data_IF_464515954448
#
_entry.id   IF_464515954448
#
_cell.length_a   1.000
_cell.length_b   1.000
_cell.length_c   1.000
_cell.angle_alpha   90.00
_cell.angle_beta   90.00
_cell.angle_gamma   90.00
#
_symmetry.space_group_name_H-M   'P 1'
#
loop_
_entity.id
_entity.type
_entity.pdbx_description
1 polymer ?
#
# COMPACT_ATOMS: atom_id res chain seq x y z
N UNK A 1 37.88 8.51 -57.32
CA UNK A 1 38.30 8.08 -56.37
C UNK A 1 39.69 9.54 -56.16
N UNK A 2 39.73 10.07 -55.25
CA UNK A 2 39.47 9.91 -53.94
C UNK A 2 38.12 10.28 -52.84
N UNK A 3 37.96 9.49 -51.28
CA UNK A 3 38.80 9.21 -50.62
C UNK A 3 38.95 10.34 -48.90
N UNK A 4 38.25 9.71 -48.16
CA UNK A 4 38.09 9.93 -46.77
C UNK A 4 37.72 10.93 -46.38
N UNK A 5 37.29 11.16 -44.94
CA UNK A 5 36.83 10.36 -43.87
C UNK A 5 35.65 10.91 -43.20
N UNK A 6 35.11 10.44 -42.14
CA UNK A 6 34.82 10.95 -41.13
C UNK A 6 33.94 12.11 -40.56
N UNK A 7 32.55 11.92 -40.06
CA UNK A 7 32.01 12.53 -38.96
C UNK A 7 30.67 12.16 -38.46
N UNK A 8 30.70 10.83 -37.41
CA UNK A 8 29.68 10.81 -37.12
C UNK A 8 28.67 12.14 -35.77
N UNK A 9 27.61 12.46 -35.76
CA UNK A 9 27.26 12.46 -34.80
C UNK A 9 25.76 12.00 -34.26
N UNK A 10 25.90 10.90 -33.89
CA UNK A 10 24.74 9.91 -32.68
C UNK A 10 24.26 11.16 -32.09
N UNK A 11 23.21 11.93 -31.76
CA UNK A 11 22.76 12.87 -30.90
C UNK A 11 21.80 11.75 -29.89
N UNK A 12 22.94 11.39 -28.78
CA UNK A 12 22.33 10.84 -27.56
C UNK A 12 21.62 12.10 -26.36
N UNK A 13 20.01 12.45 -26.75
CA UNK A 13 19.49 13.00 -25.92
C UNK A 13 19.34 12.28 -25.12
N UNK A 14 20.48 12.06 -24.17
CA UNK A 14 20.49 11.42 -22.75
C UNK A 14 19.18 12.10 -21.71
N UNK A 15 17.87 10.85 -21.73
CA UNK A 15 16.88 11.52 -20.70
C UNK A 15 17.51 11.20 -19.14
N UNK A 16 17.97 12.79 -18.72
CA UNK A 16 17.75 12.47 -17.44
C UNK A 16 16.50 12.28 -16.61
N UNK A 17 16.45 11.21 -16.28
CA UNK A 17 15.72 10.93 -15.60
C UNK A 17 16.42 10.80 -14.10
N UNK A 18 15.60 12.33 -13.62
CA UNK A 18 15.98 12.85 -12.34
C UNK A 18 14.51 12.00 -11.44
N UNK A 19 15.19 10.89 -10.80
CA UNK A 19 14.52 10.47 -9.75
C UNK A 19 13.92 11.94 -8.72
N UNK A 20 13.24 12.36 -9.32
CA UNK A 20 12.47 13.18 -8.21
C UNK A 20 11.84 12.04 -6.90
N UNK A 21 12.78 12.85 -5.70
CA UNK A 21 11.68 12.79 -4.22
C UNK A 21 10.27 13.01 -4.16
N UNK A 22 9.66 12.39 -5.40
CA UNK A 22 8.28 12.72 -5.26
C UNK A 22 7.74 12.73 -3.69
N UNK A 23 7.34 13.34 -2.96
CA UNK A 23 6.31 13.56 -1.64
C UNK A 23 5.35 12.15 -1.79
N UNK A 24 5.54 11.04 -1.21
CA UNK A 24 3.98 10.47 -1.36
C UNK A 24 3.28 11.04 -0.96
N UNK A 25 1.86 11.33 -1.28
CA UNK A 25 0.98 11.81 -0.09
C UNK A 25 0.55 10.61 0.97
N UNK A 26 0.61 11.13 2.02
CA UNK A 26 0.28 10.60 3.23
C UNK A 26 -1.10 8.96 3.38
N UNK A 27 -0.75 8.42 3.38
CA UNK A 27 -1.56 7.24 3.52
C UNK A 27 -3.04 7.66 4.37
N UNK A 28 -2.39 7.90 5.23
CA UNK A 28 -3.94 8.21 6.32
C UNK A 28 -4.68 9.69 5.49
N UNK A 29 -3.90 10.53 5.54
CA UNK A 29 -4.56 12.11 4.67
C UNK A 29 -5.46 11.27 3.43
N UNK A 30 -5.15 10.25 2.64
CA UNK A 30 -5.42 9.81 1.35
C UNK A 30 -6.80 9.03 1.65
N UNK A 31 -6.95 8.08 3.08
CA UNK A 31 -8.02 7.39 3.47
C UNK A 31 -9.07 9.11 3.82
N UNK A 32 -8.99 9.50 4.75
CA UNK A 32 -9.74 10.75 5.54
C UNK A 32 -10.48 11.58 4.59
N UNK A 33 -9.48 11.85 3.05
CA UNK A 33 -10.26 11.86 1.90
C UNK A 33 -11.29 11.22 1.45
N UNK A 34 -11.61 9.73 1.53
CA UNK A 34 -11.79 8.88 0.77
C UNK A 34 -11.36 8.55 -0.09
N UNK A 35 -10.50 8.59 -0.16
CA UNK A 35 -9.17 8.09 -1.86
C UNK A 35 -8.68 6.35 -1.53
N UNK A 36 -9.62 5.83 -0.77
CA UNK A 36 -9.62 4.42 -0.69
C UNK A 36 -8.47 3.81 -0.98
N UNK A 37 -8.85 3.76 -2.14
CA UNK A 37 -7.99 3.30 -3.24
C UNK A 37 -6.10 3.17 -3.72
N UNK A 38 -6.44 4.74 -3.55
CA UNK A 38 -4.82 5.41 -2.86
C UNK A 38 -4.69 5.78 -1.99
N UNK A 39 -5.28 5.51 -0.88
CA UNK A 39 -4.77 5.00 0.63
C UNK A 39 -4.07 3.74 0.57
N UNK A 40 -4.67 2.75 0.01
CA UNK A 40 -4.21 0.97 0.03
C UNK A 40 -2.95 1.15 -0.51
N UNK A 41 -2.81 1.74 -1.81
CA UNK A 41 -1.76 1.71 -2.95
C UNK A 41 -0.17 2.50 -1.96
N UNK A 42 -0.81 3.63 -1.04
CA UNK A 42 0.15 4.78 -0.47
C UNK A 42 0.71 2.99 0.56
N UNK A 43 -0.51 2.46 1.33
CA UNK A 43 0.19 1.75 2.22
C UNK A 43 0.94 0.74 1.63
N UNK A 44 0.81 0.01 0.97
CA UNK A 44 0.99 -1.59 -0.18
C UNK A 44 2.80 -0.49 0.22
N UNK A 45 3.02 0.60 -0.77
CA UNK A 45 4.53 0.93 -0.78
C UNK A 45 4.95 1.45 0.38
N UNK A 46 4.51 1.65 1.37
CA UNK A 46 4.87 1.80 2.76
C UNK A 46 5.48 0.77 3.24
N UNK A 47 4.98 -0.34 3.50
CA UNK A 47 5.03 -1.90 3.68
C UNK A 47 6.04 -2.78 2.77
N UNK A 48 6.35 -2.53 1.47
CA UNK A 48 7.56 -2.86 1.14
C UNK A 48 8.81 -1.63 1.59
N UNK A 49 8.70 -0.67 1.61
CA UNK A 49 9.33 -0.21 2.31
C UNK A 49 10.22 -0.39 3.61
N UNK A 50 8.94 -0.86 4.55
CA UNK A 50 8.99 -1.35 5.98
C UNK A 50 7.72 -2.63 6.05
N UNK A 51 8.10 -3.42 6.18
CA UNK A 51 7.60 -4.35 6.36
C UNK A 51 6.45 -4.92 7.80
N UNK A 52 7.04 -4.15 8.52
CA UNK A 52 7.11 -3.69 9.92
C UNK A 52 5.93 -2.78 10.38
N UNK A 53 5.63 -1.76 9.51
CA UNK A 53 5.04 -0.30 9.57
C UNK A 53 3.36 -0.89 9.85
N UNK A 54 3.02 -1.01 11.07
CA UNK A 54 2.21 -1.08 11.90
C UNK A 54 1.28 0.18 11.58
N UNK A 55 1.13 1.38 11.34
CA UNK A 55 0.63 2.16 11.31
C UNK A 55 -0.06 2.20 9.60
N UNK A 56 0.72 1.46 8.19
CA UNK A 56 0.70 1.24 7.46
C UNK A 56 -0.18 0.13 6.93
N UNK A 57 0.08 -0.61 8.01
CA UNK A 57 -1.19 -2.07 8.22
C UNK A 57 -2.54 -1.78 8.54
N UNK A 58 -2.73 -0.59 9.79
CA UNK A 58 -4.15 0.02 9.92
C UNK A 58 -4.81 0.89 9.34
N UNK A 59 -3.89 1.92 8.51
CA UNK A 59 -4.88 2.12 7.21
C UNK A 59 -4.93 1.53 6.33
N UNK A 60 -3.86 0.23 5.97
CA UNK A 60 -4.69 -0.46 4.81
C UNK A 60 -6.23 -1.07 5.18
N UNK A 61 -5.61 -1.77 6.29
CA UNK A 61 -6.94 -2.80 6.74
C UNK A 61 -8.68 -1.42 6.58
N UNK A 62 -8.52 -0.45 7.29
CA UNK A 62 -9.34 0.60 7.06
C UNK A 62 -9.76 0.85 5.62
N UNK A 63 -8.69 0.92 4.42
CA UNK A 63 -9.17 1.05 3.48
C UNK A 63 -9.57 0.18 3.01
N UNK A 64 -9.13 -1.45 2.98
CA UNK A 64 -9.80 -2.18 2.59
C UNK A 64 -11.66 -2.59 2.62
N UNK A 65 -11.44 -1.80 4.19
CA UNK A 65 -13.28 -2.28 4.59
C UNK A 65 -13.95 -1.54 4.15
N UNK A 66 -13.40 -0.09 3.68
CA UNK A 66 -14.51 0.62 3.35
C UNK A 66 -14.43 0.33 1.95
N UNK A 67 -14.14 -0.12 1.15
CA UNK A 67 -13.57 -0.76 0.06
C UNK A 67 -14.34 -2.17 -0.01
N UNK A 68 -15.30 -2.55 0.78
CA UNK A 68 -15.24 -3.73 0.90
C UNK A 68 -14.81 -4.72 0.63
N UNK A 69 -13.66 -5.16 0.17
CA UNK A 69 -12.76 -6.02 0.31
C UNK A 69 -12.58 -7.02 1.70
N UNK A 70 -13.33 -7.16 2.45
CA UNK A 70 -13.53 -7.88 3.77
C UNK A 70 -12.60 -8.88 3.80
N UNK A 71 -12.89 -9.87 2.56
CA UNK A 71 -11.39 -11.03 2.68
C UNK A 71 -9.69 -10.56 2.66
N UNK A 72 -9.75 -9.57 1.78
CA UNK A 72 -8.30 -8.65 2.44
C UNK A 72 -8.14 -8.39 3.41
N UNK A 73 -9.07 -7.47 4.04
CA UNK A 73 -8.87 -6.96 5.12
C UNK A 73 -8.39 -7.92 6.55
N UNK A 74 -9.11 -8.83 6.24
CA UNK A 74 -8.88 -9.80 7.19
C UNK A 74 -7.85 -10.79 7.36
N UNK A 75 -7.13 -10.99 5.82
CA UNK A 75 -5.73 -11.22 5.42
C UNK A 75 -4.66 -10.95 5.86
N UNK A 76 -4.71 -8.99 5.91
CA UNK A 76 -3.58 -7.79 6.34
C UNK A 76 -4.04 -7.97 7.50
N UNK A 77 -5.70 -7.60 8.49
CA UNK A 77 -5.24 -7.87 9.94
C UNK A 77 -4.80 -9.28 10.52
N UNK A 78 -4.83 -9.85 9.78
CA UNK A 78 -4.35 -11.35 10.78
C UNK A 78 -2.67 -10.93 10.60
N UNK A 79 -1.85 -10.95 9.49
CA UNK A 79 -0.58 -10.54 9.24
C UNK A 79 -0.36 -9.78 10.11
N UNK A 80 -0.70 -8.52 10.28
CA UNK A 80 -0.46 -7.51 11.57
C UNK A 80 -0.55 -8.15 13.03
N UNK A 81 -1.61 -8.99 13.11
CA UNK A 81 -1.88 -9.15 14.74
C UNK A 81 -0.85 -10.42 14.93
N UNK A 82 -0.68 -10.95 14.35
CA UNK A 82 0.22 -12.58 14.52
C UNK A 82 2.00 -12.24 14.25
N UNK A 83 2.41 -11.04 13.83
CA UNK A 83 3.19 -10.63 12.83
C UNK A 83 4.17 -9.76 13.55
N UNK A 84 3.18 -8.78 13.91
CA UNK A 84 3.52 -7.64 14.40
C UNK A 84 3.61 -7.24 16.07
N UNK A 85 2.05 -6.76 15.65
CA UNK A 85 1.97 -6.98 17.56
C UNK A 85 0.21 -6.87 17.42
N UNK A 86 -0.16 -6.92 18.93
CA UNK A 86 -2.08 -6.79 19.18
C UNK A 86 -2.16 -5.27 19.14
N UNK A 87 -2.69 -4.73 18.05
CA UNK A 87 -3.06 -3.31 18.19
C UNK A 87 -4.56 -3.70 18.04
N UNK A 88 -5.48 -2.68 19.10
CA UNK A 88 -6.45 -3.15 19.04
C UNK A 88 -7.13 -2.11 17.49
N UNK A 89 -6.93 -1.13 17.10
CA UNK A 89 -7.49 -1.08 15.99
C UNK A 89 -7.30 -2.59 14.34
N UNK A 90 -6.65 -3.16 14.95
CA UNK A 90 -6.39 -4.35 13.86
C UNK A 90 -7.61 -5.52 14.55
N UNK A 91 -7.59 -5.32 15.83
CA UNK A 91 -9.01 -6.11 16.10
C UNK A 91 -10.22 -5.89 15.78
N UNK A 92 -10.46 -4.68 16.00
CA UNK A 92 -11.29 -4.15 15.20
C UNK A 92 -11.68 -4.43 13.75
N UNK A 93 -10.67 -4.49 13.07
CA UNK A 93 -10.89 -4.92 11.27
C UNK A 93 -11.41 -6.05 11.30
N UNK A 94 -10.63 -7.22 12.10
CA UNK A 94 -10.67 -8.59 12.42
C UNK A 94 -12.50 -8.95 12.76
N UNK A 95 -12.84 -8.24 13.71
CA UNK A 95 -14.06 -8.47 14.19
C UNK A 95 -15.14 -7.96 12.64
N UNK A 96 -14.84 -6.22 12.29
CA UNK A 96 -15.64 -5.93 11.45
C UNK A 96 -15.72 -6.82 10.11
N UNK A 97 -14.13 -7.59 9.29
CA UNK A 97 -14.16 -8.05 8.41
C UNK A 97 -14.72 -9.34 8.21
N UNK A 98 -14.61 -10.17 9.82
CA UNK A 98 -15.45 -11.07 10.03
C UNK A 98 -16.95 -11.32 9.95
N UNK A 99 -17.43 -10.32 10.60
CA UNK A 99 -18.92 -9.87 10.67
C UNK A 99 -19.29 -9.64 9.38
N UNK A 100 -18.92 -8.65 8.37
CA UNK A 100 -19.42 -8.90 7.16
C UNK A 100 -19.18 -10.16 6.17
N UNK A 101 -18.54 -10.84 6.44
CA UNK A 101 -18.41 -12.11 5.54
C UNK A 101 -19.39 -13.42 6.76
N UNK A 102 -19.90 -12.92 7.22
CA UNK A 102 -20.97 -14.11 8.08
C UNK A 102 -20.40 -14.61 9.05
N UNK A 103 -19.00 -14.82 9.61
CA UNK A 103 -18.03 -15.36 10.08
C UNK A 103 -18.27 -14.72 11.66
N UNK A 104 -19.39 -14.74 11.76
CA UNK A 104 -20.07 -14.49 13.47
C UNK A 104 -19.37 -14.84 14.67
N UNK A 105 -18.78 -16.14 14.88
CA UNK A 105 -18.63 -16.87 15.77
C UNK A 105 -16.90 -16.45 15.52
N UNK A 106 -15.97 -15.87 14.58
CA UNK A 106 -15.02 -15.70 14.52
C UNK A 106 -14.71 -13.95 15.02
N UNK A 107 -15.94 -13.27 14.71
CA UNK A 107 -16.26 -11.76 14.66
C UNK A 107 -16.11 -11.73 16.21
N UNK A 108 -16.81 -12.21 17.20
CA UNK A 108 -17.25 -12.28 18.84
C UNK A 108 -15.63 -13.01 19.28
N UNK A 109 -14.71 -13.64 18.72
CA UNK A 109 -13.08 -14.06 19.64
C UNK A 109 -12.32 -12.96 19.38
N UNK A 110 -12.58 -11.90 19.01
CA UNK A 110 -11.40 -11.06 18.96
C UNK A 110 -11.76 -10.03 19.80
#
# INVERSE_FOLDING_TARGET
>A
MPGRNKLGLALCLSAVLGAGAQVKPDALILYRNGEYERARTACMTELEADSGNMEAYVVLTWSLVALGRYADAELYATRAYERIRKDPRIVETLGEAAYHQGKNDQALAH
#
